data_IF_165883397394
#
_entry.id   IF_165883397394
#
_cell.length_a   1.000
_cell.length_b   1.000
_cell.length_c   1.000
_cell.angle_alpha   90.00
_cell.angle_beta   90.00
_cell.angle_gamma   90.00
#
_symmetry.space_group_name_H-M   'P 1'
#
loop_
_entity.id
_entity.type
_entity.pdbx_description
1 polymer ?
#
# COMPACT_ATOMS: atom_id res chain seq x y z
N UNK A 1 -23.92 -3.60 27.82
CA UNK A 1 -23.06 -2.09 27.41
C UNK A 1 -22.73 -1.45 28.22
N UNK A 2 -21.63 -0.78 28.42
CA UNK A 2 -21.20 0.19 29.16
C UNK A 2 -21.27 1.43 28.47
N UNK A 3 -21.63 2.37 29.64
CA UNK A 3 -21.93 3.51 29.14
C UNK A 3 -21.32 4.67 28.44
N UNK A 4 -19.78 4.00 28.38
CA UNK A 4 -19.11 4.51 27.32
C UNK A 4 -19.52 4.05 25.93
N UNK A 5 -20.03 2.69 25.53
CA UNK A 5 -20.56 2.39 23.83
C UNK A 5 -21.77 3.15 23.52
N UNK A 6 -22.78 3.48 24.82
CA UNK A 6 -23.58 4.63 24.12
C UNK A 6 -22.96 5.85 23.76
N UNK A 7 -22.29 6.75 24.42
CA UNK A 7 -21.81 7.63 24.09
C UNK A 7 -20.71 8.31 22.80
N UNK A 8 -20.20 7.00 22.26
CA UNK A 8 -19.68 7.23 20.96
C UNK A 8 -21.06 7.11 20.01
N UNK A 9 -21.83 6.36 20.02
CA UNK A 9 -23.30 6.04 19.06
C UNK A 9 -23.72 7.70 19.03
N UNK A 10 -24.02 8.36 20.26
CA UNK A 10 -24.09 9.41 20.35
C UNK A 10 -23.41 10.94 19.89
N UNK A 11 -22.49 10.44 19.79
CA UNK A 11 -21.17 11.56 19.43
C UNK A 11 -21.59 11.37 18.04
N UNK A 12 -21.49 10.31 17.21
CA UNK A 12 -21.88 9.88 15.59
C UNK A 12 -22.56 10.29 15.35
N UNK A 13 -24.13 9.99 16.00
CA UNK A 13 -25.40 10.81 15.70
C UNK A 13 -25.29 12.41 16.12
N UNK A 14 -24.61 12.86 16.55
CA UNK A 14 -24.70 14.64 16.77
C UNK A 14 -24.00 15.00 16.25
N UNK A 15 -23.02 14.23 15.56
CA UNK A 15 -21.88 14.90 14.37
C UNK A 15 -22.52 14.82 12.90
N UNK A 16 -23.03 13.58 12.89
CA UNK A 16 -24.29 13.62 11.08
C UNK A 16 -25.70 14.24 11.37
N UNK A 17 -25.88 15.00 12.39
CA UNK A 17 -26.82 15.34 12.75
C UNK A 17 -26.50 17.37 12.53
N UNK A 18 -25.49 17.38 13.10
CA UNK A 18 -24.99 18.81 13.14
C UNK A 18 -24.85 19.06 11.63
N UNK A 19 -23.92 18.03 10.60
CA UNK A 19 -23.64 18.06 9.33
C UNK A 19 -24.89 17.96 8.58
N UNK A 20 -25.99 17.37 8.53
CA UNK A 20 -27.33 17.36 8.03
C UNK A 20 -28.24 18.59 8.76
N UNK A 21 -27.37 19.57 9.44
CA UNK A 21 -28.27 20.59 9.58
C UNK A 21 -27.87 22.05 8.87
N UNK A 22 -26.67 21.98 8.39
CA UNK A 22 -25.98 22.71 7.45
C UNK A 22 -25.99 23.13 6.16
N UNK A 23 -27.03 23.01 5.69
CA UNK A 23 -27.79 23.55 4.29
C UNK A 23 -28.73 24.02 4.19
N UNK A 24 -28.78 25.67 4.42
CA UNK A 24 -29.58 26.64 4.35
C UNK A 24 -28.96 27.75 2.96
N UNK A 25 -29.06 27.57 1.49
CA UNK A 25 -28.83 28.13 0.54
C UNK A 25 -27.86 29.22 0.58
N UNK A 26 -27.19 28.28 -1.01
CA UNK A 26 -26.63 29.61 -1.69
C UNK A 26 -25.11 29.78 -2.07
N UNK A 27 -24.41 28.75 -1.56
CA UNK A 27 -22.78 28.27 -1.86
C UNK A 27 -22.68 27.16 -1.87
N UNK A 28 -22.36 26.52 -2.51
CA UNK A 28 -21.67 25.13 -2.21
C UNK A 28 -20.73 25.24 -1.83
N UNK A 29 -21.35 24.31 -0.31
CA UNK A 29 -20.83 24.10 1.17
C UNK A 29 -18.81 23.65 0.30
N UNK A 30 -17.92 24.72 1.20
CA UNK A 30 -16.50 24.37 1.03
C UNK A 30 -16.67 23.20 1.58
N UNK A 31 -17.07 22.52 1.91
CA UNK A 31 -17.37 21.39 2.96
C UNK A 31 -17.41 20.02 2.07
N UNK A 32 -16.44 19.00 1.81
CA UNK A 32 -16.94 17.79 1.20
C UNK A 32 -16.48 16.62 2.46
N UNK A 33 -17.29 15.48 2.68
CA UNK A 33 -16.79 14.30 3.30
C UNK A 33 -16.94 12.98 3.05
N UNK A 34 -16.24 12.03 4.08
CA UNK A 34 -16.69 10.95 3.42
C UNK A 34 -16.34 9.65 4.50
N UNK A 35 -17.72 9.67 5.75
CA UNK A 35 -17.67 8.44 6.80
C UNK A 35 -18.33 7.77 6.27
N UNK A 36 -16.92 6.86 7.00
CA UNK A 36 -17.24 5.14 6.59
C UNK A 36 -17.29 4.56 8.15
N UNK A 37 -18.23 3.44 8.14
CA UNK A 37 -18.26 2.61 9.40
C UNK A 37 -18.08 1.08 8.83
N UNK A 38 -17.65 0.46 9.18
CA UNK A 38 -17.14 -1.03 8.82
C UNK A 38 -17.07 -1.64 10.32
N UNK A 39 -18.20 -2.92 10.29
CA UNK A 39 -18.62 -3.99 11.34
C UNK A 39 -18.01 -5.48 10.92
N UNK A 40 -16.76 -5.24 11.21
CA UNK A 40 -15.61 -6.75 10.80
C UNK A 40 -16.79 -7.95 12.65
N UNK A 41 -16.74 -9.41 12.10
CA UNK A 41 -17.29 -10.22 12.84
C UNK A 41 -16.26 -11.65 12.18
N UNK A 42 -15.75 -12.19 13.61
CA UNK A 42 -14.70 -13.16 13.61
C UNK A 42 -14.88 -14.36 13.82
N UNK A 43 -15.53 -15.16 13.85
CA UNK A 43 -15.39 -16.78 14.79
C UNK A 43 -14.93 -16.86 15.73
N UNK A 44 -15.34 -17.06 16.95
CA UNK A 44 -14.45 -16.99 18.40
C UNK A 44 -13.83 -18.63 18.15
N UNK A 45 -13.81 -19.34 17.38
CA UNK A 45 -13.56 -20.48 17.13
C UNK A 45 -12.92 -21.24 15.61
N UNK A 46 -11.67 -21.22 16.10
CA UNK A 46 -10.95 -21.22 14.80
C UNK A 46 -10.36 -22.54 14.83
N UNK A 47 -11.47 -23.71 14.41
CA UNK A 47 -11.55 -25.25 14.16
C UNK A 47 -12.26 -26.08 14.42
N UNK A 48 -13.35 -25.38 15.04
CA UNK A 48 -14.86 -26.46 15.12
C UNK A 48 -15.58 -26.24 14.06
N UNK A 49 -16.35 -26.91 13.83
CA UNK A 49 -17.39 -26.99 12.84
C UNK A 49 -18.33 -26.27 13.11
N UNK A 50 -18.80 -25.54 14.65
CA UNK A 50 -19.79 -24.71 14.96
C UNK A 50 -18.97 -23.44 15.66
N UNK A 51 -20.01 -22.21 15.34
CA UNK A 51 -19.86 -21.12 15.27
C UNK A 51 -20.34 -20.64 17.11
N UNK A 52 -19.66 -20.65 18.14
CA UNK A 52 -20.01 -20.68 19.34
C UNK A 52 -20.21 -19.03 19.78
N UNK A 53 -19.33 -18.14 18.85
CA UNK A 53 -19.57 -16.77 19.25
C UNK A 53 -18.73 -16.52 18.08
N UNK A 54 -18.79 -14.42 17.93
CA UNK A 54 -18.13 -13.84 17.21
C UNK A 54 -17.51 -12.99 17.81
N UNK A 55 -16.41 -12.24 17.70
CA UNK A 55 -15.51 -11.08 17.71
C UNK A 55 -15.98 -10.18 17.20
N UNK A 56 -16.17 -9.32 17.73
CA UNK A 56 -17.10 -8.08 16.89
C UNK A 56 -15.70 -7.15 16.56
N UNK A 57 -15.53 -6.34 15.74
CA UNK A 57 -14.89 -5.12 15.55
C UNK A 57 -15.70 -4.04 14.58
N UNK A 58 -15.56 -3.05 14.87
CA UNK A 58 -16.08 -1.54 14.30
C UNK A 58 -14.99 -0.54 14.19
N UNK A 59 -14.79 -0.31 13.45
CA UNK A 59 -14.24 0.44 12.31
C UNK A 59 -14.58 1.69 11.83
N UNK A 60 -14.68 2.97 12.05
CA UNK A 60 -15.54 4.14 11.30
C UNK A 60 -13.95 4.98 11.07
N UNK A 61 -14.05 5.37 9.82
CA UNK A 61 -12.79 6.30 9.13
C UNK A 61 -13.77 7.38 8.70
N UNK A 62 -13.32 8.92 9.42
CA UNK A 62 -13.72 10.08 9.12
C UNK A 62 -13.19 10.71 8.05
N UNK A 63 -13.42 11.42 7.00
CA UNK A 63 -12.88 11.89 5.93
C UNK A 63 -13.26 13.25 6.01
N UNK A 64 -12.71 15.00 6.27
CA UNK A 64 -13.35 15.57 5.92
C UNK A 64 -12.54 16.50 5.24
N UNK A 65 -12.73 17.21 4.31
CA UNK A 65 -12.31 18.08 3.11
C UNK A 65 -12.85 19.51 3.61
N UNK A 66 -11.95 20.41 3.92
CA UNK A 66 -12.59 22.02 3.20
C UNK A 66 -11.44 22.96 2.66
N UNK A 67 -12.52 22.97 1.39
CA UNK A 67 -11.32 23.99 0.47
C UNK A 67 -11.80 25.16 0.05
N UNK A 68 -10.88 26.07 0.33
CA UNK A 68 -11.22 27.60 0.05
C UNK A 68 -10.14 28.02 -0.93
N UNK A 69 -10.29 28.89 -1.90
CA UNK A 69 -9.33 29.57 -2.56
C UNK A 69 -7.65 28.94 -3.04
N UNK A 70 -7.71 27.76 -3.48
CA UNK A 70 -6.79 26.80 -3.58
C UNK A 70 -5.82 26.66 -2.52
N UNK A 71 -6.28 26.44 -1.31
CA UNK A 71 -6.23 25.73 0.07
C UNK A 71 -7.46 24.62 0.38
N UNK A 72 -7.00 23.20 0.39
CA UNK A 72 -7.20 22.25 0.76
C UNK A 72 -7.03 21.94 1.66
N UNK A 73 -7.61 21.63 3.04
CA UNK A 73 -7.52 20.98 4.44
C UNK A 73 -8.33 19.47 4.21
N UNK A 74 -7.54 18.77 4.75
CA UNK A 74 -7.86 17.46 4.38
C UNK A 74 -7.80 16.95 6.02
N UNK A 75 -8.78 16.29 6.84
CA UNK A 75 -8.69 15.41 7.89
C UNK A 75 -8.87 14.67 7.63
N UNK A 76 -8.33 13.18 8.15
CA UNK A 76 -8.54 12.07 8.20
C UNK A 76 -8.38 11.39 9.75
N UNK A 77 -9.46 10.78 9.99
CA UNK A 77 -9.60 10.15 11.41
C UNK A 77 -10.01 8.78 11.37
N UNK A 78 -9.14 8.02 12.05
CA UNK A 78 -9.48 6.28 11.69
C UNK A 78 -10.12 6.07 13.63
N UNK A 79 -10.86 5.16 13.73
CA UNK A 79 -11.25 5.13 14.79
C UNK A 79 -11.66 4.09 15.08
N UNK A 80 -11.42 2.73 16.15
CA UNK A 80 -11.66 1.57 16.43
C UNK A 80 -12.80 1.19 18.00
N UNK A 81 -12.97 0.50 17.89
CA UNK A 81 -13.39 0.35 19.51
C UNK A 81 -12.86 0.66 20.57
N UNK A 82 -11.43 0.63 20.82
CA UNK A 82 -10.70 1.10 21.47
C UNK A 82 -9.84 2.48 21.66
N UNK A 83 -10.27 3.48 20.45
CA UNK A 83 -10.23 4.79 20.37
C UNK A 83 -9.90 5.37 18.94
N UNK A 84 -9.49 6.60 18.98
CA UNK A 84 -8.35 6.97 17.94
C UNK A 84 -7.46 6.68 17.50
N UNK A 85 -7.07 5.39 16.54
CA UNK A 85 -6.15 5.13 16.42
C UNK A 85 -5.34 5.72 15.03
N UNK A 86 -5.57 6.76 14.15
CA UNK A 86 -4.87 7.18 13.40
C UNK A 86 -5.42 8.69 13.17
N UNK A 87 -4.91 9.70 12.75
CA UNK A 87 -5.23 11.17 12.52
C UNK A 87 -4.34 11.61 11.65
N UNK A 88 -4.56 12.02 10.27
CA UNK A 88 -4.32 12.32 9.31
C UNK A 88 -4.38 14.29 9.34
N UNK A 89 -3.87 14.98 9.03
CA UNK A 89 -3.77 16.51 8.91
C UNK A 89 -3.15 16.79 7.42
N UNK A 90 -3.86 16.52 6.50
CA UNK A 90 -3.31 17.40 4.63
C UNK A 90 -3.75 19.05 4.80
N UNK A 91 -2.91 19.64 4.70
CA UNK A 91 -2.71 21.28 3.83
C UNK A 91 -2.11 20.91 2.94
N UNK A 92 -2.57 21.37 1.76
CA UNK A 92 -2.59 21.27 0.29
C UNK A 92 -2.90 22.75 -0.43
N UNK A 93 -1.67 23.58 -1.02
CA UNK A 93 -2.26 24.82 -1.20
C UNK A 93 -1.45 24.84 -2.61
N UNK A 94 -2.23 24.59 -3.75
CA UNK A 94 -1.82 25.11 -5.15
C UNK A 94 -1.31 26.84 -5.64
N UNK A 95 -0.11 27.23 -5.62
CA UNK A 95 0.19 28.52 -6.05
C UNK A 95 0.92 27.95 -7.15
N UNK A 96 1.76 29.37 -7.91
CA UNK A 96 3.01 28.71 -9.13
C UNK A 96 4.12 27.41 -8.59
N UNK A 97 3.85 27.34 -6.64
CA UNK A 97 4.51 26.41 -5.84
C UNK A 97 3.27 25.87 -5.66
N UNK A 98 3.69 24.26 -5.32
CA UNK A 98 2.66 23.11 -5.10
C UNK A 98 3.09 23.10 -3.55
N UNK A 99 2.53 23.60 -2.61
CA UNK A 99 2.69 23.06 -1.61
C UNK A 99 2.04 22.04 -0.52
N UNK A 100 2.38 21.20 0.23
CA UNK A 100 1.76 20.10 1.23
C UNK A 100 2.13 19.67 2.25
N UNK A 101 1.34 19.60 3.20
CA UNK A 101 2.39 19.77 5.06
C UNK A 101 1.13 18.30 4.83
N UNK A 102 1.93 17.22 5.51
CA UNK A 102 1.03 16.35 6.26
C UNK A 102 1.59 15.97 7.27
N UNK A 103 0.78 16.11 8.41
CA UNK A 103 1.19 15.94 9.79
C UNK A 103 0.06 14.55 10.55
N UNK A 104 0.96 13.51 10.99
CA UNK A 104 0.60 12.58 11.48
C UNK A 104 0.14 11.74 12.98
N UNK A 105 -0.49 11.59 13.43
CA UNK A 105 -0.66 11.12 15.06
C UNK A 105 -1.16 10.00 14.84
N UNK A 106 -0.45 8.92 15.75
CA UNK A 106 -1.11 7.20 15.85
C UNK A 106 -0.15 6.66 17.43
N UNK A 107 -1.18 5.76 17.61
CA UNK A 107 -0.24 4.84 18.70
C UNK A 107 0.84 4.32 18.34
N UNK A 108 1.26 4.17 16.84
CA UNK A 108 2.48 3.21 16.21
C UNK A 108 2.57 3.31 15.20
N UNK A 109 3.87 2.94 14.41
CA UNK A 109 4.64 2.99 13.47
C UNK A 109 4.71 2.04 12.81
N UNK A 110 4.81 1.16 11.76
CA UNK A 110 5.26 0.02 11.22
C UNK A 110 6.37 0.41 10.13
N UNK A 111 7.62 0.01 9.77
CA UNK A 111 8.33 0.22 8.72
C UNK A 111 8.62 -0.45 7.66
N UNK A 112 8.04 -0.26 6.74
CA UNK A 112 8.35 -1.49 5.49
C UNK A 112 9.43 -0.95 4.54
N UNK A 113 10.50 -1.71 4.33
CA UNK A 113 11.87 -1.63 3.32
C UNK A 113 10.91 -2.20 2.08
N UNK A 114 11.56 -1.07 1.13
CA UNK A 114 11.48 -1.54 -0.26
C UNK A 114 12.12 -2.45 -1.06
N UNK A 115 12.45 -3.95 -0.42
CA UNK A 115 13.27 -4.63 -0.70
C UNK A 115 12.18 -5.64 -2.15
N UNK A 116 12.90 -7.02 -2.54
CA UNK A 116 11.75 -7.68 -3.13
C UNK A 116 10.76 -8.59 -2.36
N UNK A 117 10.63 -8.50 -0.88
CA UNK A 117 9.72 -9.10 -0.18
C UNK A 117 8.98 -8.54 0.72
N UNK A 118 9.40 -6.88 1.05
CA UNK A 118 8.69 -6.23 1.45
C UNK A 118 8.83 -6.60 3.12
N UNK A 119 10.26 -6.56 3.11
CA UNK A 119 10.50 -7.16 4.72
C UNK A 119 10.06 -5.73 5.90
N UNK A 120 9.25 -6.17 7.05
CA UNK A 120 9.15 -5.43 7.93
C UNK A 120 10.26 -5.02 8.69
N UNK A 121 10.97 -3.91 8.97
CA UNK A 121 12.55 -3.33 9.69
C UNK A 121 11.60 -2.48 10.79
N UNK A 122 12.42 -2.81 11.66
CA UNK A 122 12.12 -2.11 13.34
C UNK A 122 11.60 -1.09 13.59
N UNK A 123 10.13 -1.28 13.66
CA UNK A 123 9.52 -0.62 14.32
C UNK A 123 9.28 0.10 15.42
N UNK A 124 9.29 1.64 15.85
CA UNK A 124 9.38 2.20 17.28
C UNK A 124 8.17 2.86 17.03
N UNK A 125 7.63 2.64 18.79
CA UNK A 125 8.06 1.61 19.63
C UNK A 125 8.08 0.27 19.18
N UNK A 126 9.05 -0.54 19.28
CA UNK A 126 9.01 -1.83 19.19
C UNK A 126 7.54 -2.94 19.42
N UNK A 127 6.43 -2.99 18.74
CA UNK A 127 5.20 -3.77 18.89
C UNK A 127 5.53 -5.12 19.70
N UNK A 128 6.50 -5.62 19.51
CA UNK A 128 7.19 -7.10 19.79
C UNK A 128 6.51 -8.08 18.77
N UNK A 129 6.68 -8.10 17.77
CA UNK A 129 6.24 -8.46 17.19
C UNK A 129 6.31 -9.67 15.89
N UNK A 130 7.07 -8.45 15.03
CA UNK A 130 7.60 -8.94 13.53
C UNK A 130 8.82 -8.09 12.53
N UNK A 131 9.75 -7.95 13.34
CA UNK A 131 10.80 -7.64 12.76
C UNK A 131 11.76 -8.80 11.66
N UNK A 132 11.99 -8.50 10.77
CA UNK A 132 12.31 -9.77 9.84
C UNK A 132 11.64 -10.46 8.98
N UNK A 133 10.35 -10.11 8.89
CA UNK A 133 9.43 -10.84 8.23
C UNK A 133 8.88 -10.23 7.20
N UNK A 134 8.62 -11.03 5.56
CA UNK A 134 8.71 -10.43 4.23
C UNK A 134 7.02 -10.37 4.53
N UNK A 135 6.40 -9.50 4.14
CA UNK A 135 5.02 -8.58 3.89
C UNK A 135 4.28 -9.91 2.32
N UNK A 136 5.14 -9.98 1.46
CA UNK A 136 4.45 -9.74 0.24
C UNK A 136 3.79 -11.05 -0.01
N UNK A 137 4.04 -12.32 1.03
CA UNK A 137 3.97 -13.51 0.70
C UNK A 137 2.77 -14.21 2.26
N UNK A 138 2.39 -13.09 2.89
CA UNK A 138 1.73 -14.07 3.84
C UNK A 138 0.27 -13.47 4.57
N UNK A 139 -0.19 -12.42 4.14
CA UNK A 139 -0.57 -11.27 5.61
C UNK A 139 -2.48 -11.00 5.20
N UNK A 140 -2.60 -11.05 3.66
CA UNK A 140 -3.80 -10.73 3.28
C UNK A 140 -4.51 -11.76 3.04
N UNK A 141 -3.57 -13.00 2.60
CA UNK A 141 -4.15 -13.96 1.86
C UNK A 141 -4.60 -14.93 2.90
N UNK A 142 -4.00 -15.24 4.23
CA UNK A 142 -4.15 -16.18 5.03
C UNK A 142 -4.42 -15.71 6.49
N UNK A 143 -4.38 -14.34 6.81
CA UNK A 143 -4.87 -14.48 7.78
C UNK A 143 -6.10 -13.72 8.00
N UNK A 144 -7.14 -13.08 8.84
CA UNK A 144 -8.46 -12.51 9.42
C UNK A 144 -7.80 -11.14 9.40
N UNK A 145 -8.19 -9.96 8.92
CA UNK A 145 -7.51 -8.34 9.02
C UNK A 145 -7.55 -8.28 10.82
N UNK A 146 -8.21 -8.89 11.51
CA UNK A 146 -7.92 -8.68 13.31
C UNK A 146 -6.59 -9.70 13.76
N UNK A 147 -6.35 -11.00 13.05
CA UNK A 147 -5.27 -11.58 13.68
C UNK A 147 -4.04 -10.93 12.74
N UNK A 148 -4.08 -10.23 11.61
CA UNK A 148 -3.54 -9.39 11.28
C UNK A 148 -2.89 -8.50 11.80
N UNK A 149 -4.15 -7.29 12.26
CA UNK A 149 -3.86 -6.56 13.32
C UNK A 149 -2.87 -7.06 14.57
N UNK A 150 -4.04 -7.65 15.48
CA UNK A 150 -2.57 -8.25 16.33
C UNK A 150 -1.64 -8.95 16.83
N UNK A 151 -1.19 -9.34 14.73
CA UNK A 151 -0.05 -9.83 14.63
C UNK A 151 0.97 -8.39 14.31
N UNK A 152 0.89 -7.31 13.86
CA UNK A 152 1.02 -6.54 13.34
C UNK A 152 1.22 -5.17 14.43
N UNK A 153 -0.23 -5.59 15.65
CA UNK A 153 0.80 -4.81 16.92
C UNK A 153 -0.19 -5.01 17.77
N UNK A 154 -0.02 -5.20 19.26
CA UNK A 154 -0.63 -5.00 20.45
C UNK A 154 -1.14 -3.34 21.01
N UNK A 155 -0.67 -2.32 20.46
CA UNK A 155 -0.40 -1.26 21.12
C UNK A 155 -1.47 0.00 20.51
N UNK A 156 -2.25 -0.13 20.31
CA UNK A 156 -3.69 0.64 19.81
C UNK A 156 -4.29 0.96 21.51
N UNK A 157 -3.69 0.50 22.66
CA UNK A 157 -4.45 0.97 24.07
C UNK A 157 -3.61 2.21 24.01
N UNK A 158 -2.17 3.01 23.97
CA UNK A 158 -1.92 4.56 23.98
C UNK A 158 -2.50 5.28 23.21
N UNK A 159 -2.02 6.09 24.23
CA UNK A 159 -2.43 7.56 23.12
C UNK A 159 -2.24 8.56 21.90
N UNK A 160 -2.95 8.63 20.83
CA UNK A 160 -2.59 8.98 19.90
C UNK A 160 -1.02 9.93 20.13
N UNK A 161 0.43 10.03 19.50
CA UNK A 161 1.33 11.50 19.42
C UNK A 161 1.49 11.44 18.04
N UNK A 162 2.40 12.52 18.27
CA UNK A 162 2.91 12.88 17.03
C UNK A 162 3.76 11.74 16.38
N UNK A 163 3.90 11.17 14.92
CA UNK A 163 4.47 10.72 14.45
C UNK A 163 5.61 10.99 13.34
N UNK A 164 4.73 11.49 12.61
CA UNK A 164 5.80 11.97 11.41
C UNK A 164 5.05 13.41 10.79
N UNK A 165 5.98 14.09 10.35
CA UNK A 165 5.41 15.38 9.42
C UNK A 165 5.53 15.59 8.15
N UNK A 166 5.11 15.62 7.26
CA UNK A 166 5.55 15.32 5.62
C UNK A 166 5.58 16.84 5.27
N UNK A 167 6.03 17.33 4.46
CA UNK A 167 6.54 18.70 3.88
C UNK A 167 6.90 18.61 2.32
N UNK A 168 6.10 18.41 1.67
CA UNK A 168 6.41 18.27 0.37
C UNK A 168 5.81 19.72 -0.44
N UNK A 169 7.07 20.18 -1.13
CA UNK A 169 7.11 21.20 -2.38
C UNK A 169 7.65 20.62 -3.45
N UNK A 170 6.62 21.48 -4.52
CA UNK A 170 6.50 20.68 -5.82
C UNK A 170 7.18 22.37 -6.89
N UNK A 171 8.15 22.55 -7.58
CA UNK A 171 8.70 23.70 -8.65
C UNK A 171 8.46 23.26 -9.72
N UNK A 172 7.89 23.93 -11.06
CA UNK A 172 8.11 23.64 -12.00
C UNK A 172 8.59 24.42 -12.21
N UNK A 173 10.31 24.50 -12.88
CA UNK A 173 11.00 25.16 -13.77
C UNK A 173 11.52 24.94 -14.79
N UNK A 174 11.52 25.80 -16.33
CA UNK A 174 12.38 25.29 -17.02
C UNK A 174 12.11 23.74 -17.89
N UNK A 175 10.64 23.53 -17.63
CA UNK A 175 10.83 22.04 -18.04
C UNK A 175 11.17 21.06 -17.19
N UNK A 176 11.63 21.22 -16.29
CA UNK A 176 11.76 20.32 -14.84
C UNK A 176 10.81 20.54 -13.68
N UNK A 177 10.63 19.65 -13.12
CA UNK A 177 9.99 19.36 -11.90
C UNK A 177 10.74 18.91 -11.07
N UNK A 178 11.00 20.09 -9.74
CA UNK A 178 12.15 20.11 -8.88
C UNK A 178 11.16 19.68 -7.64
N UNK A 179 11.14 18.81 -6.71
CA UNK A 179 10.21 18.07 -6.02
C UNK A 179 11.60 17.93 -4.75
N UNK A 180 11.26 18.84 -3.22
CA UNK A 180 11.42 18.25 -1.78
C UNK A 180 10.64 17.95 -0.85
N UNK A 181 10.83 17.17 -0.53
CA UNK A 181 10.42 16.40 0.93
C UNK A 181 10.56 16.67 2.44
N UNK A 182 10.53 17.54 2.82
CA UNK A 182 11.24 17.75 3.98
C UNK A 182 10.27 16.69 5.47
N UNK A 183 10.88 15.86 6.01
CA UNK A 183 10.43 14.82 6.55
C UNK A 183 11.01 14.81 8.29
N UNK A 184 9.89 14.74 9.20
CA UNK A 184 10.44 14.52 10.04
C UNK A 184 9.31 13.70 10.83
N UNK A 185 10.29 12.82 11.43
CA UNK A 185 9.19 11.46 12.52
C UNK A 185 10.00 11.53 13.77
N UNK A 186 9.48 11.38 15.00
CA UNK A 186 9.55 10.79 16.33
C UNK A 186 9.20 9.32 16.48
N UNK A 187 10.64 8.97 16.84
CA UNK A 187 10.48 7.24 17.11
C UNK A 187 10.84 6.81 18.34
N UNK A 188 9.98 8.28 19.20
CA UNK A 188 10.44 8.15 20.79
C UNK A 188 8.91 7.84 21.18
N UNK A 189 8.27 8.05 22.59
CA UNK A 189 7.33 8.06 23.21
C UNK A 189 6.78 8.95 23.10
N UNK A 190 5.15 9.77 23.99
CA UNK A 190 4.60 10.81 23.70
C UNK A 190 5.61 11.42 25.22
N UNK A 191 6.15 11.15 26.09
CA UNK A 191 6.47 11.51 27.27
C UNK A 191 8.21 12.05 26.85
N UNK A 192 8.63 11.17 26.11
CA UNK A 192 9.89 11.54 25.60
C UNK A 192 10.39 11.10 24.05
N UNK A 193 9.82 12.19 23.48
CA UNK A 193 9.86 12.08 21.63
C UNK A 193 11.45 12.54 21.47
N UNK A 194 11.70 11.83 20.56
CA UNK A 194 12.89 11.24 19.89
C UNK A 194 12.48 11.72 18.11
N UNK A 195 12.83 12.78 18.19
CA UNK A 195 12.79 13.86 16.54
C UNK A 195 14.17 13.30 15.59
N UNK A 196 13.97 12.53 14.72
CA UNK A 196 14.51 12.72 12.97
C UNK A 196 14.15 13.26 12.61
N UNK A 197 15.30 14.43 11.53
CA UNK A 197 14.78 14.78 10.45
C UNK A 197 14.99 14.32 9.29
N UNK A 198 14.57 14.28 8.35
CA UNK A 198 15.19 13.52 6.77
C UNK A 198 14.68 14.87 5.79
N UNK A 199 14.94 14.53 4.65
CA UNK A 199 14.88 15.35 3.09
C UNK A 199 15.37 14.42 2.03
N UNK A 200 14.66 14.63 1.06
CA UNK A 200 14.66 13.73 -0.24
C UNK A 200 14.25 14.76 -0.78
N UNK A 201 15.32 14.99 -2.36
CA UNK A 201 15.35 16.14 -3.54
C UNK A 201 15.21 15.29 -4.18
N UNK A 202 14.28 15.58 -4.89
CA UNK A 202 14.17 14.89 -6.13
C UNK A 202 13.84 16.26 -7.55
N UNK A 203 14.33 15.38 -8.92
CA UNK A 203 14.60 16.34 -9.92
C UNK A 203 13.94 15.71 -11.32
N UNK A 204 12.80 16.40 -12.00
CA UNK A 204 12.50 15.15 -12.45
C UNK A 204 12.49 16.31 -13.89
N UNK A 205 12.59 15.27 -15.21
CA UNK A 205 12.48 16.17 -16.64
C UNK A 205 11.59 15.26 -17.50
N UNK A 206 11.01 15.87 -18.78
CA UNK A 206 10.69 15.34 -19.92
C UNK A 206 11.78 15.52 -20.73
N UNK A 207 12.64 14.67 -21.57
CA UNK A 207 13.34 15.22 -22.57
C UNK A 207 12.24 15.27 -24.37
N UNK A 208 12.75 15.74 -25.25
CA UNK A 208 12.04 16.10 -26.50
C UNK A 208 11.64 14.68 -27.26
N UNK A 209 12.17 13.81 -26.81
CA UNK A 209 11.97 12.13 -26.98
C UNK A 209 10.96 11.58 -25.95
N UNK A 210 10.50 12.59 -25.43
CA UNK A 210 9.13 11.64 -24.57
C UNK A 210 9.66 11.00 -23.21
N UNK A 211 11.12 10.60 -23.13
CA UNK A 211 11.86 9.73 -22.00
C UNK A 211 12.07 11.03 -20.92
N UNK A 212 11.83 9.97 -19.99
CA UNK A 212 11.42 10.42 -18.50
C UNK A 212 12.39 10.70 -17.29
N UNK A 213 13.60 11.56 -16.89
CA UNK A 213 14.52 11.06 -16.14
C UNK A 213 14.49 11.94 -14.74
N UNK A 214 14.21 11.07 -13.99
CA UNK A 214 13.87 11.47 -12.47
C UNK A 214 15.20 11.03 -11.37
N UNK A 215 15.85 12.28 -10.71
CA UNK A 215 17.12 11.35 -9.62
C UNK A 215 16.30 11.89 -8.83
N UNK A 216 16.74 10.94 -7.01
CA UNK A 216 15.88 11.47 -6.20
C UNK A 216 17.37 11.21 -5.19
N UNK A 217 17.40 12.14 -3.79
CA UNK A 217 18.83 12.06 -3.08
C UNK A 217 17.93 11.95 -1.63
N UNK A 218 18.48 10.86 -1.07
CA UNK A 218 17.86 10.49 0.39
C UNK A 218 18.67 11.08 1.49
N UNK A 219 18.37 11.82 2.33
CA UNK A 219 19.07 12.51 3.44
C UNK A 219 18.61 12.09 4.35
N UNK A 220 19.06 11.12 5.47
CA UNK A 220 18.96 10.91 6.62
C UNK A 220 16.94 9.65 6.52
N UNK A 221 16.88 9.52 5.16
CA UNK A 221 16.45 8.97 4.76
C UNK A 221 16.33 7.85 3.76
N UNK A 222 15.45 6.63 4.02
CA UNK A 222 15.56 4.84 2.93
C UNK A 222 14.24 5.45 1.96
N UNK A 223 14.66 4.70 1.06
CA UNK A 223 13.08 4.36 0.00
C UNK A 223 12.33 3.24 0.86
N UNK A 224 11.25 2.79 1.05
CA UNK A 224 10.25 2.42 1.81
C UNK A 224 8.86 3.13 1.89
N UNK A 225 7.72 2.51 3.02
CA UNK A 225 7.01 3.13 3.31
C UNK A 225 6.71 3.01 4.66
N UNK A 226 6.13 3.63 5.16
CA UNK A 226 5.57 3.73 6.62
C UNK A 226 4.20 3.16 6.84
N UNK A 227 3.50 2.44 7.72
CA UNK A 227 2.75 2.49 7.92
C UNK A 227 1.94 2.79 9.76
N UNK A 228 1.10 3.38 9.73
CA UNK A 228 0.34 4.32 10.69
C UNK A 228 -0.65 3.14 11.80
N UNK A 229 -1.47 3.03 12.67
CA UNK A 229 -2.25 2.10 12.93
C UNK A 229 -2.36 1.21 12.61
N UNK A 230 -3.07 0.17 12.19
CA UNK A 230 -3.16 -1.29 11.73
C UNK A 230 -3.07 -1.24 10.32
N UNK A 231 -2.16 -0.61 9.76
CA UNK A 231 -1.75 -0.52 8.20
C UNK A 231 -2.74 -0.80 7.32
N UNK A 232 -3.73 0.02 7.31
CA UNK A 232 -4.53 -0.05 5.90
C UNK A 232 -4.49 0.50 5.22
N UNK A 233 -5.02 0.53 3.46
CA UNK A 233 -4.69 1.91 2.80
C UNK A 233 -4.29 3.06 3.22
N UNK A 234 -5.38 4.02 3.57
CA UNK A 234 -5.36 5.32 3.94
C UNK A 234 -4.21 5.86 5.15
N UNK A 235 -3.24 4.58 5.86
CA UNK A 235 -2.69 4.36 6.68
C UNK A 235 -1.23 4.49 5.98
N UNK A 236 -1.27 4.68 4.64
CA UNK A 236 0.57 4.26 4.27
C UNK A 236 0.67 5.20 3.59
N UNK A 237 2.08 5.42 4.09
CA UNK A 237 2.66 6.58 3.24
C UNK A 237 4.21 5.92 2.54
N UNK A 238 4.45 6.61 1.64
CA UNK A 238 5.16 5.73 0.65
C UNK A 238 6.91 6.88 0.50
N UNK A 239 6.23 7.96 1.69
CA UNK A 239 7.42 9.19 1.55
C UNK A 239 8.25 8.73 1.77
N UNK A 240 9.42 7.43 2.05
CA UNK A 240 10.58 7.47 2.66
C UNK A 240 10.82 6.85 3.98
N UNK A 241 11.21 5.96 4.43
CA UNK A 241 11.75 5.75 6.15
C UNK A 241 12.72 6.49 6.65
N UNK A 242 12.57 7.11 7.60
CA UNK A 242 13.39 7.87 8.18
C UNK A 242 14.43 7.38 9.14
N UNK A 243 15.81 7.89 9.08
CA UNK A 243 16.40 6.93 9.46
C UNK A 243 17.56 7.70 10.76
N UNK A 244 17.95 7.05 11.63
CA UNK A 244 18.24 7.99 13.04
C UNK A 244 19.66 9.00 12.49
N UNK A 245 20.56 8.93 11.67
CA UNK A 245 21.33 9.52 11.32
C UNK A 245 21.01 10.90 9.79
N UNK A 246 21.15 11.76 9.62
CA UNK A 246 21.17 12.98 8.78
C UNK A 246 22.17 12.80 8.20
N UNK A 247 22.27 11.98 7.40
CA UNK A 247 23.44 11.47 6.39
C UNK A 247 22.84 11.08 4.71
N UNK A 248 23.18 11.51 3.73
CA UNK A 248 23.26 10.79 2.48
C UNK A 248 23.50 9.42 2.93
N UNK A 249 21.77 8.66 2.59
CA UNK A 249 21.94 7.13 2.61
C UNK A 249 21.34 6.43 1.19
N UNK A 250 20.67 7.07 0.41
CA UNK A 250 20.13 6.73 -0.44
C UNK A 250 20.50 7.41 -1.73
N UNK A 251 20.77 7.64 -3.33
CA UNK A 251 20.37 7.76 -4.10
C UNK A 251 19.29 7.21 -4.97
N UNK A 252 18.52 7.80 -5.83
CA UNK A 252 17.74 7.38 -7.11
C UNK A 252 17.80 7.78 -8.46
N UNK A 253 17.93 6.88 -9.70
CA UNK A 253 17.97 7.26 -10.89
C UNK A 253 16.71 6.59 -11.28
N UNK A 254 15.86 7.15 -11.65
CA UNK A 254 14.93 6.38 -12.88
C UNK A 254 14.82 7.14 -14.01
N UNK A 255 14.48 6.21 -15.01
CA UNK A 255 14.71 6.71 -16.46
C UNK A 255 13.43 6.09 -17.29
N UNK A 256 12.65 6.55 -17.54
CA UNK A 256 11.20 5.88 -18.40
C UNK A 256 11.06 6.40 -19.71
N UNK A 257 11.09 5.52 -20.39
CA UNK A 257 10.22 5.70 -22.02
C UNK A 257 11.29 5.91 -23.04
N UNK A 258 12.89 5.24 -22.46
CA UNK A 258 13.96 5.11 -23.39
C UNK A 258 13.51 4.47 -24.55
N UNK A 259 13.33 5.19 -25.60
CA UNK A 259 13.26 4.29 -26.88
C UNK A 259 14.49 4.55 -27.61
N UNK A 260 15.19 2.89 -28.02
CA UNK A 260 16.51 2.56 -28.62
C UNK A 260 16.42 1.02 -29.34
N UNK A 261 16.49 1.46 -30.83
CA UNK A 261 16.23 0.51 -31.80
C UNK A 261 14.36 -0.05 -31.58
N UNK A 262 13.52 0.67 -31.20
CA UNK A 262 12.49 0.45 -31.37
C UNK A 262 11.83 -0.01 -30.09
N UNK A 263 12.89 -0.56 -29.18
CA UNK A 263 12.81 -1.14 -27.95
C UNK A 263 12.27 -0.06 -26.72
N UNK A 264 11.31 0.03 -26.00
CA UNK A 264 11.39 0.68 -24.91
C UNK A 264 11.94 0.12 -23.46
N UNK A 265 13.18 1.30 -23.22
CA UNK A 265 13.51 0.81 -21.95
C UNK A 265 13.04 1.50 -20.73
N UNK A 266 12.81 0.99 -19.58
CA UNK A 266 12.44 2.13 -18.19
C UNK A 266 13.76 1.21 -17.23
N UNK A 267 14.56 2.18 -16.28
CA UNK A 267 15.33 1.78 -15.63
C UNK A 267 15.09 2.06 -13.96
N UNK A 268 15.23 1.67 -13.37
CA UNK A 268 15.26 2.50 -11.91
C UNK A 268 16.68 1.48 -10.98
N UNK A 269 17.59 2.61 -10.54
CA UNK A 269 18.80 2.39 -9.86
C UNK A 269 18.44 3.09 -8.40
N UNK A 270 19.40 2.05 -7.66
CA UNK A 270 19.21 2.62 -6.63
C UNK A 270 20.86 2.55 -6.28
N UNK A 271 21.43 3.74 -5.53
CA UNK A 271 22.78 3.35 -4.62
C UNK A 271 22.19 3.53 -3.29
N UNK A 272 22.91 2.62 -2.19
CA UNK A 272 22.96 2.62 -0.60
C UNK A 272 24.53 3.41 -0.65
N UNK A 273 24.46 4.17 -0.12
CA UNK A 273 25.67 5.46 0.36
C UNK A 273 25.86 5.29 1.54
N UNK A 274 24.74 4.50 3.22
CA UNK A 274 24.92 4.59 3.68
C UNK A 274 25.69 3.75 4.65
N UNK A 275 26.33 2.41 4.14
CA UNK A 275 27.08 1.09 4.79
C UNK A 275 28.40 1.35 4.48
N UNK A 276 29.44 1.55 4.77
CA UNK A 276 30.99 1.02 4.59
C UNK A 276 30.73 -0.29 5.23
N UNK A 277 30.26 -1.02 3.79
CA UNK A 277 30.76 -2.40 4.16
C UNK A 277 30.86 -3.18 2.56
N UNK A 278 32.55 -3.51 2.80
CA UNK A 278 32.84 -3.48 1.35
C UNK A 278 33.83 -2.91 0.67
N UNK A 279 35.42 -2.51 0.26
CA UNK A 279 35.91 -1.78 -0.59
C UNK A 279 36.03 -1.98 -1.85
N UNK A 280 34.91 -2.41 -2.92
CA UNK A 280 34.70 -2.86 -4.22
C UNK A 280 33.28 -2.15 -4.48
N UNK A 281 33.48 -1.22 -4.83
CA UNK A 281 32.25 -0.07 -5.44
C UNK A 281 31.40 0.31 -4.27
N UNK A 282 31.41 1.56 -3.69
CA UNK A 282 30.17 2.47 -3.63
C UNK A 282 28.84 2.36 -4.50
N UNK A 283 28.00 1.81 -4.10
CA UNK A 283 27.02 2.76 -4.49
C UNK A 283 26.01 1.60 -5.62
N UNK A 284 25.32 0.55 -6.42
CA UNK A 284 24.43 -0.10 -6.53
C UNK A 284 23.93 -1.02 -5.70
N UNK A 285 22.93 -0.70 -5.32
CA UNK A 285 22.18 -1.74 -4.25
C UNK A 285 21.28 -2.73 -4.94
N UNK A 286 20.65 -1.62 -6.13
CA UNK A 286 19.56 -2.43 -7.14
C UNK A 286 19.38 -2.09 -8.25
N UNK A 287 19.38 -2.51 -9.52
CA UNK A 287 18.96 -2.54 -10.78
C UNK A 287 17.81 -2.91 -11.07
N UNK A 288 16.88 -2.00 -11.62
CA UNK A 288 15.36 -2.83 -11.84
C UNK A 288 14.96 -1.96 -13.44
N UNK A 289 15.33 -3.07 -14.23
CA UNK A 289 15.28 -2.89 -16.03
C UNK A 289 14.16 -3.23 -16.40
N UNK A 290 13.55 -2.58 -17.36
CA UNK A 290 12.54 -3.05 -17.77
C UNK A 290 12.63 -2.66 -19.06
N UNK A 291 12.33 -4.27 -19.95
CA UNK A 291 12.33 -3.61 -21.69
C UNK A 291 10.95 -4.25 -22.18
N UNK A 292 10.19 -3.17 -23.04
CA UNK A 292 8.78 -3.14 -23.61
C UNK A 292 9.28 -3.52 -24.98
N UNK A 293 8.64 -4.52 -25.65
CA UNK A 293 8.47 -4.16 -27.04
C UNK A 293 7.42 -4.52 -27.78
N UNK A 294 6.74 -3.34 -28.64
CA UNK A 294 5.20 -3.74 -29.06
C UNK A 294 5.34 -4.10 -30.87
N UNK A 295 4.89 -5.22 -30.65
CA UNK A 295 5.36 -5.80 -31.80
C UNK A 295 3.39 -5.90 -32.51
N UNK A 296 3.64 -6.04 -34.05
CA UNK A 296 2.53 -6.36 -34.78
C UNK A 296 1.77 -5.38 -35.23
N UNK A 297 2.49 -3.72 -34.82
CA UNK A 297 1.53 -2.05 -34.83
C UNK A 297 0.74 -2.18 -33.34
N UNK A 298 1.32 -2.49 -32.25
CA UNK A 298 1.12 -2.86 -31.01
C UNK A 298 0.23 -3.97 -30.31
N UNK A 299 -0.56 -4.71 -31.19
CA UNK A 299 -1.19 -5.57 -30.77
C UNK A 299 -0.72 -6.82 -29.67
N UNK A 300 0.76 -6.84 -30.18
CA UNK A 300 1.84 -7.61 -28.70
C UNK A 300 2.17 -6.70 -28.22
N UNK A 301 2.63 -6.58 -26.88
CA UNK A 301 3.60 -5.97 -26.08
C UNK A 301 3.99 -7.55 -25.17
N UNK A 302 5.35 -7.49 -25.19
CA UNK A 302 6.64 -8.21 -24.86
C UNK A 302 6.94 -7.53 -23.66
N UNK A 303 6.69 -7.47 -22.31
CA UNK A 303 7.36 -7.32 -21.24
C UNK A 303 8.73 -8.03 -20.36
N UNK A 304 9.52 -7.69 -20.48
CA UNK A 304 10.88 -8.22 -19.42
C UNK A 304 11.67 -7.32 -18.30
N UNK A 305 11.09 -7.63 -17.37
CA UNK A 305 12.00 -6.62 -16.06
C UNK A 305 12.94 -7.89 -16.00
N UNK A 306 14.07 -7.24 -15.38
CA UNK A 306 15.62 -7.93 -15.02
C UNK A 306 15.61 -6.94 -13.65
N UNK A 307 15.38 -7.60 -12.21
CA UNK A 307 15.86 -7.49 -11.09
C UNK A 307 17.34 -7.75 -10.61
N UNK A 308 17.85 -6.93 -10.34
CA UNK A 308 19.79 -7.07 -9.38
C UNK A 308 19.35 -6.63 -8.00
N UNK A 309 19.79 -7.47 -7.18
CA UNK A 309 20.05 -6.76 -6.09
C UNK A 309 20.96 -7.35 -5.41
N UNK A 310 21.83 -6.44 -4.59
CA UNK A 310 23.00 -7.04 -3.67
C UNK A 310 22.93 -7.04 -2.11
N UNK A 311 22.04 -6.81 -1.85
CA UNK A 311 21.06 -6.38 -0.35
C UNK A 311 20.68 -7.80 0.13
N UNK A 312 20.41 -8.67 -0.42
CA UNK A 312 20.46 -10.27 0.10
C UNK A 312 20.96 -11.31 -0.23
N UNK A 313 22.37 -11.15 -0.42
CA UNK A 313 23.57 -12.20 -1.13
C UNK A 313 24.15 -12.29 -2.41
N UNK A 314 23.71 -13.41 -3.18
CA UNK A 314 24.44 -13.50 -4.75
C UNK A 314 23.41 -12.62 -4.89
N UNK A 315 23.64 -12.30 -6.50
CA UNK A 315 22.85 -11.49 -6.79
C UNK A 315 21.48 -11.81 -7.44
N UNK A 316 20.43 -12.10 -7.20
CA UNK A 316 19.33 -12.94 -7.89
C UNK A 316 18.58 -11.86 -8.91
N UNK A 317 18.48 -12.77 -9.83
CA UNK A 317 17.80 -12.28 -11.11
C UNK A 317 16.02 -13.11 -11.29
N UNK A 318 15.53 -11.85 -11.24
CA UNK A 318 14.07 -11.78 -11.82
C UNK A 318 13.45 -11.65 -13.04
N UNK A 319 13.49 -12.65 -13.69
CA UNK A 319 12.92 -12.11 -14.59
C UNK A 319 11.41 -11.93 -14.96
N UNK A 320 10.79 -11.37 -14.96
CA UNK A 320 8.88 -10.81 -15.21
C UNK A 320 9.30 -10.98 -17.23
N UNK A 321 8.19 -11.89 -18.07
CA UNK A 321 8.23 -11.89 -19.16
C UNK A 321 6.50 -11.46 -19.35
N UNK A 322 6.09 -10.56 -19.95
CA UNK A 322 4.54 -10.55 -19.89
C UNK A 322 4.30 -10.57 -21.68
N UNK A 323 3.22 -11.14 -22.15
CA UNK A 323 2.71 -11.47 -23.28
C UNK A 323 1.17 -11.00 -23.72
N UNK A 324 0.61 -9.52 -23.72
CA UNK A 324 -0.45 -9.72 -24.11
C UNK A 324 -0.97 -9.15 -25.37
N UNK A 325 -2.07 -9.77 -25.66
CA UNK A 325 -3.18 -9.80 -27.11
C UNK A 325 -4.26 -8.58 -26.46
N UNK A 326 -4.21 -8.07 -27.23
CA UNK A 326 -5.49 -7.21 -26.78
C UNK A 326 -6.21 -6.73 -25.00
N UNK A 327 -7.14 -7.25 -24.58
CA UNK A 327 -7.63 -7.76 -22.98
C UNK A 327 -6.87 -9.10 -22.82
N UNK A 328 -6.07 -9.68 -23.24
CA UNK A 328 -5.57 -11.01 -22.88
C UNK A 328 -4.26 -10.72 -22.40
N UNK A 329 -3.77 -11.27 -21.25
CA UNK A 329 -2.30 -11.06 -20.86
C UNK A 329 -1.57 -12.41 -20.44
N UNK A 330 -0.71 -13.03 -20.45
CA UNK A 330 0.16 -14.08 -20.01
C UNK A 330 1.42 -13.43 -19.58
N UNK A 331 2.08 -13.58 -18.29
CA UNK A 331 3.09 -13.37 -17.69
C UNK A 331 3.42 -14.33 -16.73
N UNK A 332 5.03 -14.67 -16.80
CA UNK A 332 6.22 -15.90 -16.64
C UNK A 332 6.81 -14.94 -15.86
N UNK A 333 7.25 -15.38 -14.07
CA UNK A 333 7.96 -15.45 -13.52
C UNK A 333 8.77 -16.26 -13.39
N UNK A 334 10.38 -16.13 -13.39
CA UNK A 334 11.55 -16.73 -13.52
C UNK A 334 12.62 -16.38 -12.43
N UNK A 335 12.96 -17.16 -11.50
CA UNK A 335 13.76 -16.65 -10.76
C UNK A 335 15.02 -17.31 -10.68
N UNK A 336 16.07 -16.87 -10.51
CA UNK A 336 17.18 -17.55 -10.72
C UNK A 336 18.04 -17.10 -9.32
N UNK A 337 17.70 -18.18 -8.53
CA UNK A 337 18.47 -18.35 -7.18
C UNK A 337 20.30 -18.27 -7.11
N UNK A 338 20.68 -18.88 -7.84
CA UNK A 338 22.23 -18.79 -7.89
C UNK A 338 22.74 -18.52 -9.34
N UNK A 339 23.39 -17.37 -9.54
CA UNK A 339 23.85 -16.83 -10.96
C UNK A 339 24.66 -18.46 -11.25
N UNK A 340 25.70 -18.97 -10.71
CA UNK A 340 26.26 -19.66 -10.88
C UNK A 340 26.42 -20.71 -12.06
N UNK A 341 25.00 -21.46 -11.84
CA UNK A 341 24.45 -22.44 -12.46
C UNK A 341 23.10 -21.81 -13.36
N UNK A 342 22.89 -21.40 -13.90
CA UNK A 342 21.62 -20.65 -14.71
C UNK A 342 20.30 -21.71 -15.07
N UNK A 343 20.07 -22.10 -13.78
CA UNK A 343 18.73 -22.58 -14.19
C UNK A 343 17.22 -21.96 -13.44
N UNK A 344 16.29 -21.48 -14.57
CA UNK A 344 15.39 -20.86 -14.08
C UNK A 344 14.47 -21.33 -14.19
N UNK A 345 13.69 -21.49 -12.85
CA UNK A 345 12.59 -22.53 -12.65
C UNK A 345 11.57 -21.78 -12.81
N UNK A 346 10.31 -21.79 -13.09
CA UNK A 346 9.01 -20.91 -13.26
C UNK A 346 8.76 -20.89 -11.77
N UNK A 347 8.65 -20.12 -11.56
CA UNK A 347 8.43 -19.48 -9.70
C UNK A 347 6.36 -18.48 -10.17
N UNK A 348 6.09 -18.53 -11.20
CA UNK A 348 4.62 -17.77 -11.52
C UNK A 348 4.62 -17.87 -12.62
N UNK A 349 3.23 -18.19 -12.71
CA UNK A 349 2.14 -18.11 -13.97
C UNK A 349 1.12 -17.27 -13.83
N UNK A 350 0.79 -15.72 -14.28
CA UNK A 350 0.04 -15.13 -14.04
C UNK A 350 -0.84 -15.32 -15.75
N UNK A 351 -2.41 -15.51 -15.67
CA UNK A 351 -3.14 -15.72 -17.19
C UNK A 351 -4.41 -14.61 -16.76
N UNK A 352 -4.22 -13.70 -17.42
CA UNK A 352 -5.20 -12.52 -17.23
C UNK A 352 -6.20 -12.24 -18.30
N UNK A 353 -7.04 -12.15 -18.43
CA UNK A 353 -8.42 -11.20 -19.31
C UNK A 353 -9.25 -10.82 -19.05
N UNK A 354 -10.04 -9.88 -19.55
CA UNK A 354 -10.83 -8.80 -19.50
C UNK A 354 -12.17 -9.10 -21.06
N UNK A 355 -12.95 -9.27 -20.52
CA UNK A 355 -14.66 -9.65 -20.93
C UNK A 355 -15.54 -9.03 -20.66
N UNK A 356 -16.03 -7.83 -21.32
CA UNK A 356 -17.42 -7.28 -21.01
C UNK A 356 -17.66 -6.72 -19.65
N UNK A 357 -16.62 -6.17 -19.42
CA UNK A 357 -16.52 -5.64 -17.76
C UNK A 357 -16.01 -6.11 -16.86
N UNK A 358 -15.98 -7.84 -16.94
CA UNK A 358 -15.22 -8.88 -16.29
C UNK A 358 -13.97 -9.08 -16.49
N UNK A 359 -13.22 -8.84 -15.51
CA UNK A 359 -11.48 -9.31 -15.32
C UNK A 359 -11.53 -10.46 -15.03
N UNK A 360 -10.76 -11.51 -15.29
CA UNK A 360 -10.52 -12.50 -14.46
C UNK A 360 -8.73 -12.84 -14.47
N UNK A 361 -8.07 -12.66 -13.15
CA UNK A 361 -6.22 -13.52 -13.27
C UNK A 361 -6.56 -15.16 -12.43
N UNK A 362 -6.10 -15.47 -13.35
CA UNK A 362 -5.66 -16.51 -12.88
C UNK A 362 -3.96 -16.62 -12.34
N UNK A 363 -3.46 -17.17 -10.63
CA UNK A 363 -1.86 -16.97 -10.49
C UNK A 363 -1.75 -18.19 -10.04
N UNK A 364 -0.46 -19.06 -11.02
CA UNK A 364 -0.12 -20.31 -10.30
C UNK A 364 1.38 -20.37 -9.81
N UNK A 365 1.42 -20.35 -8.63
CA UNK A 365 3.05 -20.07 -8.14
C UNK A 365 3.60 -21.09 -7.07
N UNK A 366 5.01 -21.29 -7.78
CA UNK A 366 5.49 -22.50 -6.90
C UNK A 366 6.11 -22.20 -5.89
N UNK A 367 5.70 -22.25 -4.74
CA UNK A 367 6.21 -21.98 -2.91
C UNK A 367 7.65 -22.36 -2.39
N UNK A 368 8.21 -21.54 -2.13
CA UNK A 368 9.52 -22.43 -1.45
C UNK A 368 9.58 -23.37 -0.65
N UNK A 369 8.53 -23.98 0.15
CA UNK A 369 8.55 -24.88 0.77
C UNK A 369 8.21 -26.18 -0.10
N UNK A 370 8.31 -25.99 -1.29
CA UNK A 370 7.41 -27.27 -2.32
C UNK A 370 6.56 -27.10 -2.60
N UNK A 371 5.73 -26.08 -1.96
CA UNK A 371 4.08 -26.36 -2.23
C UNK A 371 3.67 -25.72 -3.81
N UNK A 372 2.65 -25.67 -4.35
CA UNK A 372 2.08 -25.20 -5.52
C UNK A 372 0.39 -24.11 -4.94
N UNK A 373 0.86 -22.57 -4.95
CA UNK A 373 -0.01 -21.78 -4.76
C UNK A 373 -1.09 -21.65 -5.87
N UNK A 374 -2.38 -21.88 -6.05
CA UNK A 374 -2.69 -21.52 -7.06
C UNK A 374 -4.37 -20.37 -6.30
N UNK A 375 -3.95 -19.50 -7.42
CA UNK A 375 -4.77 -17.97 -6.92
C UNK A 375 -5.81 -17.67 -8.11
N UNK A 376 -7.13 -17.79 -8.30
CA UNK A 376 -8.41 -17.09 -8.95
C UNK A 376 -8.38 -16.14 -8.54
N UNK A 377 -8.49 -14.55 -9.23
CA UNK A 377 -9.10 -13.61 -9.13
C UNK A 377 -10.15 -12.87 -10.18
N UNK A 378 -11.12 -12.90 -9.88
CA UNK A 378 -12.28 -12.37 -10.57
C UNK A 378 -12.84 -11.05 -10.50
N UNK A 379 -12.92 -10.16 -10.58
CA UNK A 379 -13.51 -8.72 -11.01
C UNK A 379 -14.50 -8.19 -11.89
N UNK A 380 -15.38 -7.41 -11.43
CA UNK A 380 -16.50 -7.15 -11.92
C UNK A 380 -17.01 -5.80 -11.61
N UNK A 381 -17.35 -4.76 -12.59
CA UNK A 381 -17.77 -3.75 -12.09
C UNK A 381 -18.74 -3.01 -13.45
N UNK A 382 -19.57 -3.17 -13.12
CA UNK A 382 -21.31 -2.55 -13.58
C UNK A 382 -21.79 -1.93 -12.92
N UNK A 383 -22.19 -0.35 -13.35
CA UNK A 383 -22.85 0.25 -12.76
C UNK A 383 -22.47 0.85 -11.39
N UNK A 384 -23.76 0.46 -10.64
CA UNK A 384 -23.59 0.73 -9.32
C UNK A 384 -22.62 -0.72 -8.25
N UNK A 385 -21.93 -1.44 -9.19
CA UNK A 385 -21.56 -2.84 -8.53
C UNK A 385 -20.34 -2.55 -8.80
N UNK A 386 -19.80 -3.44 -7.85
CA UNK A 386 -18.22 -3.83 -8.08
C UNK A 386 -18.19 -5.14 -7.10
N UNK A 387 -17.76 -6.45 -7.79
CA UNK A 387 -17.60 -7.49 -7.07
C UNK A 387 -15.92 -7.95 -7.08
N UNK A 388 -15.49 -8.16 -6.28
CA UNK A 388 -14.07 -9.26 -6.39
C UNK A 388 -14.24 -10.70 -5.91
N UNK A 389 -13.78 -11.31 -6.22
CA UNK A 389 -13.39 -12.79 -5.88
C UNK A 389 -12.16 -13.16 -6.12
N UNK A 390 -11.34 -13.56 -4.60
CA UNK A 390 -10.04 -14.20 -5.01
C UNK A 390 -10.50 -15.73 -4.46
N UNK A 391 -10.31 -16.80 -4.53
CA UNK A 391 -9.98 -17.95 -4.41
C UNK A 391 -8.89 -18.82 -4.60
N UNK A 392 -8.01 -19.11 -3.70
CA UNK A 392 -6.96 -19.81 -3.40
C UNK A 392 -6.74 -21.40 -3.19
N UNK A 393 -6.39 -22.05 -3.97
CA UNK A 393 -6.04 -23.59 -3.56
C UNK A 393 -4.48 -23.91 -3.32
N UNK A 394 -4.05 -24.69 -2.01
CA UNK A 394 -3.09 -25.14 -1.86
C UNK A 394 -2.60 -26.70 -1.83
N UNK A 395 -1.59 -26.74 -3.09
CA UNK A 395 -0.80 -27.90 -2.98
C UNK A 395 -1.42 -29.04 -4.45
N UNK A 396 -2.24 -28.37 -5.44
CA UNK A 396 -2.76 -28.98 -6.11
C UNK A 396 -3.44 -27.34 -7.09
N UNK A 397 -3.89 -27.78 -8.42
CA UNK A 397 -4.46 -27.07 -9.17
C UNK A 397 -6.12 -27.30 -9.52
N UNK A 398 -6.69 -26.20 -8.82
CA UNK A 398 -8.02 -26.55 -8.73
C UNK A 398 -8.92 -27.65 -7.89
N UNK A 399 -7.61 -28.44 -7.25
CA UNK A 399 -7.62 -29.48 -5.94
C UNK A 399 -7.16 -28.98 -4.71
N UNK A 400 -7.82 -29.41 -3.49
CA UNK A 400 -7.77 -28.59 -2.29
C UNK A 400 -7.84 -27.18 -2.48
N UNK A 401 -8.84 -26.43 -2.02
CA UNK A 401 -9.75 -25.03 -1.47
C UNK A 401 -9.33 -25.07 -0.40
N UNK A 402 -8.42 -23.53 -0.59
CA UNK A 402 -7.81 -23.12 1.10
C UNK A 402 -8.37 -22.28 1.40
N UNK A 403 -9.12 -21.13 0.79
CA UNK A 403 -9.36 -20.26 1.35
C UNK A 403 -10.37 -19.34 -0.07
N UNK A 404 -11.62 -18.03 -0.07
CA UNK A 404 -11.97 -17.71 -1.10
C UNK A 404 -12.08 -16.40 0.18
N UNK A 405 -11.77 -15.38 -0.62
CA UNK A 405 -12.34 -13.80 -0.22
C UNK A 405 -13.41 -13.10 -1.23
N UNK A 406 -14.64 -12.75 -0.79
CA UNK A 406 -15.40 -11.92 -1.49
C UNK A 406 -15.90 -10.68 -0.94
N UNK A 407 -15.40 -9.58 -2.33
CA UNK A 407 -15.34 -8.26 -1.87
C UNK A 407 -17.31 -7.95 -2.39
N UNK A 408 -17.68 -7.29 -1.78
CA UNK A 408 -19.16 -6.91 -2.70
C UNK A 408 -19.07 -5.35 -2.48
N UNK A 409 -19.49 -4.26 -3.32
CA UNK A 409 -19.57 -3.05 -2.83
C UNK A 409 -20.80 -2.06 -4.23
N UNK A 410 -21.55 -1.64 -3.39
CA UNK A 410 -22.88 -1.36 -4.70
C UNK A 410 -22.55 0.43 -4.32
N UNK A 411 -22.56 1.10 -4.90
CA UNK A 411 -22.96 2.70 -5.40
C UNK A 411 -24.64 2.90 -5.54
N UNK A 412 -24.70 3.46 -4.18
CA UNK A 412 -25.99 4.35 -4.10
C UNK A 412 -26.29 5.52 -3.77
N UNK A 413 -26.04 6.59 -4.77
CA UNK A 413 -26.03 7.79 -5.17
C UNK A 413 -24.27 8.41 -3.92
N UNK A 414 -25.11 8.66 -3.02
CA UNK A 414 -23.85 9.41 -1.92
C UNK A 414 -23.78 8.38 -1.01
N UNK A 415 -24.19 7.15 -1.04
CA UNK A 415 -23.80 6.05 0.16
C UNK A 415 -23.21 4.74 -0.57
N UNK A 416 -22.15 4.27 -0.13
CA UNK A 416 -21.54 2.79 -0.54
C UNK A 416 -21.99 1.92 0.33
N UNK A 417 -22.69 0.79 0.17
CA UNK A 417 -22.77 -0.57 0.79
C UNK A 417 -21.51 -1.44 0.39
N UNK A 418 -20.97 -2.11 1.42
CA UNK A 418 -19.66 -3.23 1.50
C UNK A 418 -19.63 -3.91 2.27
N UNK A 419 -19.86 -5.14 1.51
CA UNK A 419 -19.63 -6.28 2.07
C UNK A 419 -18.29 -7.13 1.68
N UNK A 420 -17.91 -7.62 2.66
CA UNK A 420 -16.52 -8.80 2.41
C UNK A 420 -16.42 -10.05 3.31
N UNK A 421 -16.71 -11.07 2.48
CA UNK A 421 -16.37 -12.18 3.41
C UNK A 421 -15.22 -12.73 2.99
N UNK A 422 -14.70 -13.61 4.43
CA UNK A 422 -13.77 -14.73 4.42
C UNK A 422 -13.77 -16.15 4.63
N UNK A 423 -13.86 -17.26 3.52
CA UNK A 423 -13.99 -18.52 3.72
C UNK A 423 -13.06 -19.20 3.84
N UNK A 424 -12.58 -20.03 4.60
CA UNK A 424 -10.96 -20.80 4.64
C UNK A 424 -11.87 -22.56 4.40
N UNK A 425 -11.76 -23.36 4.02
CA UNK A 425 -11.84 -25.04 3.52
C UNK A 425 -13.36 -25.21 4.42
N UNK A 426 -13.14 -25.18 5.78
CA UNK A 426 -14.64 -25.86 6.60
C UNK A 426 -15.07 -24.99 7.72
N UNK A 427 -14.51 -23.49 7.20
CA UNK A 427 -14.55 -22.35 8.39
C UNK A 427 -15.05 -20.87 7.73
N UNK A 428 -15.99 -19.92 8.09
CA UNK A 428 -15.98 -18.57 8.05
C UNK A 428 -15.26 -18.38 8.67
N UNK A 429 -13.75 -17.50 8.33
CA UNK A 429 -12.85 -16.65 8.93
C UNK A 429 -13.36 -14.84 9.39
N UNK A 430 -14.07 -14.55 8.48
CA UNK A 430 -14.72 -13.18 8.68
C UNK A 430 -15.59 -12.66 7.79
N UNK A 431 -16.74 -11.93 8.46
CA UNK A 431 -17.78 -11.68 7.73
C UNK A 431 -17.42 -10.11 8.52
N UNK A 432 -17.59 -9.06 6.98
CA UNK A 432 -17.75 -7.70 7.18
C UNK A 432 -18.73 -6.95 6.68
N UNK A 433 -19.36 -6.25 7.22
CA UNK A 433 -20.16 -5.43 6.33
C UNK A 433 -20.37 -3.43 6.73
N UNK A 434 -20.15 -3.03 5.54
CA UNK A 434 -19.45 -1.54 5.82
C UNK A 434 -20.91 -0.67 4.77
N UNK A 435 -20.65 0.92 5.80
CA UNK A 435 -21.21 1.17 5.16
C UNK A 435 -20.17 2.81 4.91
N UNK A 436 -20.50 3.86 3.54
CA UNK A 436 -19.66 4.78 3.19
C UNK A 436 -20.60 5.68 2.81
N UNK A 437 -20.61 6.99 3.46
CA UNK A 437 -21.63 8.19 2.99
C UNK A 437 -20.86 9.52 2.39
N UNK A 438 -20.41 9.54 1.24
CA UNK A 438 -20.30 11.37 0.84
C UNK A 438 -20.95 12.09 0.62
N UNK A 439 -20.99 13.20 1.82
CA UNK A 439 -21.91 14.20 1.45
C UNK A 439 -20.47 15.63 1.17
#
# INVERSE_FOLDING_TARGET
MTPQRALSWVIILLLALIISGVSEKGIAAPFSGEITVDLGLEPESLGENKVDGFFADIESTVRLTFSFSGLDLTSLSVFSLKGLEFQALTLAASTPITLRNITIFAPNVLEVADDLFWTVTQANPDPGGLVGLPLRLFIHELASPIDLARLLGPSLDGFSVFRKNIIEAELVFAGFLLRADALMANTGSASAPNLHPALIVGLSGQMSTGTLIEAATYFGARQGFQCYGECKEPERFWQGRVMPDFRIEQEKLLIRHLSVAGLIHNFEIVFDLGTPLVPMLPGISRVDWELVAKLFGGNLELRQRFLFSSELGPAQLLIHSEFGIRNTHLALDLMDDDLAIPDFPIRQITFSTTLGGVSVRDIISVQPAGGLLHAILIETAIDIFTFSSQTIFLGGIVTNFYSQRVDVLYHLGQIDLKMNVIVRRDFLLFFGVGVAWHF
#
